data_IF_729489421637
#
_entry.id   IF_729489421637
#
_cell.length_a   1.000
_cell.length_b   1.000
_cell.length_c   1.000
_cell.angle_alpha   90.00
_cell.angle_beta   90.00
_cell.angle_gamma   90.00
#
_symmetry.space_group_name_H-M   'P 1'
#
loop_
_entity.id
_entity.type
_entity.pdbx_description
1 polymer ?
#
# COMPACT_ATOMS: atom_id res chain seq x y z
N UNK A 1 -0.83 -3.78 34.07
CA UNK A 1 -1.06 -2.72 33.89
C UNK A 1 -2.14 -1.46 33.69
N UNK A 2 -3.24 -1.09 34.88
CA UNK A 2 -3.95 -0.12 34.53
C UNK A 2 -3.53 1.10 33.49
N UNK A 3 -4.42 1.76 33.08
CA UNK A 3 -3.93 3.08 32.61
C UNK A 3 -3.72 3.99 33.30
N UNK A 4 -3.22 5.11 33.04
CA UNK A 4 -3.00 6.05 34.34
C UNK A 4 -3.94 7.38 34.36
N UNK A 5 -5.02 7.37 33.03
CA UNK A 5 -6.26 8.53 32.82
C UNK A 5 -7.29 7.72 33.02
N UNK A 6 -7.30 6.54 33.39
CA UNK A 6 -9.17 5.92 34.30
C UNK A 6 -9.77 5.25 32.88
N UNK A 7 -9.41 6.05 31.63
CA UNK A 7 -10.11 4.48 30.74
C UNK A 7 -10.17 3.44 30.34
N UNK A 8 -10.92 2.37 30.50
CA UNK A 8 -10.44 1.08 29.45
C UNK A 8 -9.64 1.24 28.49
N UNK A 9 -8.92 0.29 28.04
CA UNK A 9 -8.19 -0.14 27.27
C UNK A 9 -9.02 0.08 25.68
N UNK A 10 -10.34 -0.59 26.01
CA UNK A 10 -11.03 -0.80 24.60
C UNK A 10 -11.91 0.46 23.96
N UNK A 11 -12.06 1.06 25.35
CA UNK A 11 -12.15 3.22 25.26
C UNK A 11 -11.26 3.57 23.90
N UNK A 12 -9.97 3.44 24.50
CA UNK A 12 -8.69 3.78 24.02
C UNK A 12 -8.19 3.59 22.38
N UNK A 13 -8.91 2.19 22.25
CA UNK A 13 -8.34 1.48 20.93
C UNK A 13 -9.54 1.68 19.95
N UNK A 14 -10.65 2.00 20.59
CA UNK A 14 -12.26 2.50 19.86
C UNK A 14 -11.92 3.86 19.43
N UNK A 15 -11.25 4.58 19.88
CA UNK A 15 -11.13 5.98 19.99
C UNK A 15 -10.14 5.89 18.47
N UNK A 16 -9.42 5.05 18.74
CA UNK A 16 -7.77 5.02 18.00
C UNK A 16 -8.79 4.26 16.29
N UNK A 17 -9.33 3.70 16.63
CA UNK A 17 -9.86 3.02 14.92
C UNK A 17 -11.06 3.66 14.20
N UNK A 18 -12.01 4.48 15.52
CA UNK A 18 -13.06 5.62 14.53
C UNK A 18 -12.24 6.74 14.15
N UNK A 19 -10.91 7.28 14.35
CA UNK A 19 -10.24 7.70 13.97
C UNK A 19 -9.86 7.67 12.48
N UNK A 20 -8.99 6.91 11.99
CA UNK A 20 -8.93 6.93 10.66
C UNK A 20 -9.58 6.24 9.73
N UNK A 21 -10.79 5.46 10.32
CA UNK A 21 -12.21 4.70 9.54
C UNK A 21 -13.13 6.52 8.87
N UNK A 22 -13.08 7.32 9.97
CA UNK A 22 -13.97 8.54 9.60
C UNK A 22 -12.75 9.66 8.50
N UNK A 23 -11.46 9.43 8.84
CA UNK A 23 -10.37 10.34 9.53
C UNK A 23 -10.77 11.62 9.66
N UNK A 24 -11.66 11.34 10.76
CA UNK A 24 -12.06 13.00 11.80
C UNK A 24 -10.73 13.56 12.06
N UNK A 25 -10.88 14.96 12.03
CA UNK A 25 -10.06 15.68 12.96
C UNK A 25 -10.05 15.17 14.32
N UNK A 26 -8.87 15.61 15.16
CA UNK A 26 -9.22 15.40 16.76
C UNK A 26 -9.87 16.25 17.73
N UNK A 27 -10.65 16.94 16.67
CA UNK A 27 -11.68 17.78 16.92
C UNK A 27 -13.07 17.45 17.10
N UNK A 28 -13.11 16.26 15.70
CA UNK A 28 -14.56 15.54 15.96
C UNK A 28 -14.52 14.28 16.86
N UNK A 29 -13.15 13.82 17.02
CA UNK A 29 -13.14 12.62 17.73
C UNK A 29 -13.43 12.97 19.08
N UNK A 30 -12.82 14.25 19.85
CA UNK A 30 -12.88 14.87 20.97
C UNK A 30 -14.20 15.02 21.39
N UNK A 31 -15.15 15.46 19.85
CA UNK A 31 -16.64 16.09 20.58
C UNK A 31 -17.15 14.66 20.39
N UNK A 32 -17.18 13.53 19.25
CA UNK A 32 -17.53 11.85 19.53
C UNK A 32 -17.57 11.44 20.63
N UNK A 33 -16.72 11.50 21.16
CA UNK A 33 -16.38 10.11 22.66
C UNK A 33 -16.09 11.38 23.94
N UNK A 34 -16.49 12.72 23.54
CA UNK A 34 -16.43 13.44 24.78
C UNK A 34 -15.24 13.80 25.88
N UNK A 35 -14.05 13.60 25.12
CA UNK A 35 -12.58 13.18 25.45
C UNK A 35 -12.12 14.71 25.29
N UNK A 36 -10.94 15.17 25.77
CA UNK A 36 -10.18 15.91 25.68
C UNK A 36 -9.54 16.30 24.61
N UNK A 37 -9.13 17.23 23.74
CA UNK A 37 -8.12 16.56 22.42
C UNK A 37 -6.82 16.60 22.75
N UNK A 38 -6.40 16.67 23.68
CA UNK A 38 -5.49 16.27 24.23
C UNK A 38 -5.09 15.26 24.24
N UNK A 39 -5.88 14.49 25.30
CA UNK A 39 -6.44 13.08 25.70
C UNK A 39 -6.39 11.91 24.09
N UNK A 40 -7.32 12.91 23.27
CA UNK A 40 -7.45 12.18 21.82
C UNK A 40 -6.06 11.82 21.23
N UNK A 41 -5.31 13.07 21.40
CA UNK A 41 -3.56 12.44 20.64
C UNK A 41 -3.33 12.01 21.25
N UNK A 42 -2.71 11.58 22.38
CA UNK A 42 -1.97 11.10 23.75
C UNK A 42 -2.99 9.18 23.42
N UNK A 43 -3.86 9.08 23.00
CA UNK A 43 -4.67 7.93 23.04
C UNK A 43 -4.29 7.98 21.44
N UNK A 44 -4.28 8.45 20.38
CA UNK A 44 -3.43 8.39 18.93
C UNK A 44 -2.30 7.87 18.97
N UNK A 45 -1.88 8.32 19.71
CA UNK A 45 0.38 8.18 19.66
C UNK A 45 0.33 6.94 20.15
N UNK A 46 -0.37 6.86 21.31
CA UNK A 46 -0.30 5.62 22.12
C UNK A 46 -1.01 4.41 21.54
N UNK A 47 -1.62 4.27 20.64
CA UNK A 47 -2.16 3.49 20.21
C UNK A 47 -1.54 2.68 18.88
N UNK A 48 -1.02 3.90 18.27
CA UNK A 48 0.13 3.47 17.16
C UNK A 48 1.19 2.99 17.31
N UNK A 49 1.68 3.32 18.85
CA UNK A 49 2.70 2.38 19.39
C UNK A 49 2.75 1.37 19.37
N UNK A 50 1.39 0.60 20.23
CA UNK A 50 0.90 -0.41 20.38
C UNK A 50 0.85 -1.41 19.31
N UNK A 51 0.11 -0.78 18.47
CA UNK A 51 -0.24 -1.55 16.44
C UNK A 51 1.41 -1.39 16.06
N UNK A 52 2.12 -0.88 16.16
CA UNK A 52 3.17 -0.84 15.42
C UNK A 52 4.33 -1.52 16.38
N UNK A 53 3.88 -2.16 17.48
CA UNK A 53 4.54 -2.95 18.25
C UNK A 53 4.76 -4.75 17.84
N UNK A 54 3.20 -4.69 17.37
CA UNK A 54 3.11 -5.76 16.52
C UNK A 54 3.21 -6.40 14.73
N UNK A 55 3.76 -5.09 14.31
CA UNK A 55 3.72 -4.74 13.16
C UNK A 55 4.49 -6.02 12.18
N UNK A 56 5.94 -6.67 13.01
CA UNK A 56 6.75 -7.97 12.50
C UNK A 56 5.67 -9.67 12.45
N UNK A 57 4.87 -9.33 13.79
CA UNK A 57 4.35 -10.38 13.63
C UNK A 57 3.01 -10.61 12.85
N UNK A 58 2.67 -9.65 12.21
CA UNK A 58 1.28 -9.55 11.43
C UNK A 58 1.35 -9.45 9.77
N UNK A 59 2.33 -8.47 9.92
CA UNK A 59 3.38 -7.98 8.37
C UNK A 59 4.56 -9.01 8.21
N UNK A 60 4.58 -10.29 7.63
CA UNK A 60 5.92 -10.80 7.55
C UNK A 60 5.66 -11.97 6.42
N UNK A 61 6.54 -12.45 5.73
CA UNK A 61 6.37 -13.50 4.54
C UNK A 61 6.17 -14.84 5.28
N UNK A 62 5.13 -15.51 4.41
CA UNK A 62 5.23 -16.96 4.54
C UNK A 62 6.44 -17.73 4.99
N UNK A 63 6.40 -18.81 5.59
CA UNK A 63 7.23 -19.86 5.74
C UNK A 63 6.73 -21.54 5.67
N UNK A 64 7.98 -22.19 5.21
CA UNK A 64 7.40 -23.73 5.19
C UNK A 64 6.22 -23.96 4.20
N UNK A 65 5.19 -24.41 4.64
CA UNK A 65 4.00 -24.72 4.10
C UNK A 65 3.23 -24.03 3.76
N UNK A 66 3.11 -22.43 4.19
CA UNK A 66 2.48 -21.67 3.69
C UNK A 66 2.85 -20.52 2.77
N UNK A 67 4.38 -20.94 2.72
CA UNK A 67 5.07 -20.71 1.18
C UNK A 67 4.52 -21.36 -0.12
N UNK A 68 4.47 -22.78 -0.02
CA UNK A 68 3.46 -23.67 -0.56
C UNK A 68 2.30 -22.92 -1.29
N UNK A 69 1.45 -22.66 -0.01
CA UNK A 69 0.21 -22.32 -0.02
C UNK A 69 -0.33 -21.01 -1.14
N UNK A 70 0.72 -19.92 -0.46
CA UNK A 70 0.95 -18.86 -1.54
C UNK A 70 1.43 -19.10 -2.44
N UNK A 71 1.94 -19.98 -2.89
CA UNK A 71 2.31 -20.18 -4.35
C UNK A 71 1.08 -20.95 -5.29
N UNK A 72 0.58 -21.86 -5.03
CA UNK A 72 -0.46 -22.38 -5.26
C UNK A 72 -1.75 -21.61 -5.87
N UNK A 73 -1.86 -20.56 -4.42
CA UNK A 73 -2.91 -19.67 -4.84
C UNK A 73 -2.71 -18.80 -5.89
N UNK A 74 -1.55 -18.14 -5.89
CA UNK A 74 -0.57 -17.57 -6.89
C UNK A 74 -1.00 -17.93 -8.32
N UNK A 75 -0.49 -19.02 -8.71
CA UNK A 75 -1.25 -19.82 -9.92
C UNK A 75 -2.50 -19.92 -9.92
N UNK A 76 -3.44 -20.19 -8.88
CA UNK A 76 -4.56 -20.22 -9.36
C UNK A 76 -5.39 -18.95 -10.07
N UNK A 77 -4.95 -17.89 -8.97
CA UNK A 77 -5.33 -16.76 -9.19
C UNK A 77 -5.06 -16.13 -10.93
N UNK A 78 -3.38 -15.95 -10.98
CA UNK A 78 -2.75 -16.07 -12.15
C UNK A 78 -3.57 -17.08 -13.64
N UNK A 79 -4.20 -18.12 -13.23
CA UNK A 79 -4.85 -18.88 -13.87
C UNK A 79 -3.24 -19.20 -15.09
N UNK A 80 -2.08 -19.33 -13.95
CA UNK A 80 -0.56 -20.08 -15.17
C UNK A 80 -0.09 -20.77 -13.60
N UNK A 81 0.62 -21.90 -14.32
CA UNK A 81 0.87 -22.71 -13.32
C UNK A 81 2.35 -22.29 -13.25
N UNK A 82 2.61 -20.78 -13.75
CA UNK A 82 4.42 -20.26 -13.82
C UNK A 82 4.34 -19.09 -12.62
N UNK A 83 3.26 -19.20 -11.93
CA UNK A 83 3.09 -18.69 -11.05
C UNK A 83 2.98 -19.75 -9.35
N UNK A 84 3.51 -20.65 -9.63
CA UNK A 84 3.55 -21.50 -8.28
C UNK A 84 4.50 -21.59 -7.29
N UNK A 85 5.40 -20.45 -7.94
CA UNK A 85 6.38 -20.23 -6.61
C UNK A 85 6.55 -18.78 -6.21
N UNK A 86 5.57 -17.91 -7.07
CA UNK A 86 5.50 -16.83 -6.89
C UNK A 86 4.76 -16.67 -5.06
N UNK A 87 5.52 -15.65 -4.20
CA UNK A 87 5.17 -15.54 -3.37
C UNK A 87 4.63 -14.09 -2.77
N UNK A 88 4.32 -13.11 -3.77
CA UNK A 88 3.57 -12.37 -3.54
C UNK A 88 3.97 -10.92 -4.85
N UNK A 89 2.63 -10.23 -4.95
CA UNK A 89 3.02 -8.99 -6.05
C UNK A 89 3.19 -7.68 -5.07
N UNK A 90 4.08 -7.15 -5.21
CA UNK A 90 4.98 -5.61 -5.23
C UNK A 90 4.29 -4.75 -6.00
N UNK A 91 3.81 -3.26 -5.33
CA UNK A 91 3.50 -2.68 -6.21
C UNK A 91 3.39 -1.34 -4.79
N UNK A 92 3.62 0.22 -5.13
CA UNK A 92 3.36 1.30 -4.67
C UNK A 92 2.07 1.82 -4.56
N UNK A 93 1.50 2.65 -3.80
CA UNK A 93 0.20 3.58 -3.70
C UNK A 93 0.58 5.40 -3.18
N UNK A 94 0.64 5.82 -4.01
CA UNK A 94 0.52 7.52 -3.57
C UNK A 94 -0.66 7.83 -2.59
N UNK A 95 0.25 8.40 -1.12
CA UNK A 95 -1.19 8.65 -0.23
C UNK A 95 -0.56 10.31 -0.26
N UNK A 96 -1.94 10.87 -0.04
CA UNK A 96 -1.60 12.53 0.16
C UNK A 96 -1.24 13.24 0.91
N UNK A 97 -0.38 14.04 0.97
CA UNK A 97 -0.49 14.85 2.24
C UNK A 97 -0.20 15.96 1.99
N UNK A 98 -0.92 17.06 3.04
CA UNK A 98 -0.36 18.26 3.29
C UNK A 98 0.91 18.27 2.85
N UNK A 99 1.50 19.66 2.00
CA UNK A 99 2.87 20.07 2.01
C UNK A 99 3.64 20.27 2.65
N UNK A 100 4.82 19.70 3.60
CA UNK A 100 5.51 19.93 4.47
C UNK A 100 6.16 21.13 4.52
N UNK A 101 6.14 22.37 5.67
CA UNK A 101 6.72 23.37 5.52
C UNK A 101 8.19 23.36 5.21
N UNK A 102 9.08 22.36 4.97
CA UNK A 102 10.22 21.73 5.18
C UNK A 102 10.49 21.05 3.77
N UNK A 103 11.35 21.21 3.06
CA UNK A 103 11.45 20.07 2.20
C UNK A 103 10.38 19.73 1.25
N UNK A 104 9.58 20.57 0.87
CA UNK A 104 8.08 20.44 0.50
C UNK A 104 7.91 19.44 -1.11
N UNK A 105 9.70 19.59 -1.76
CA UNK A 105 9.67 19.62 -3.12
C UNK A 105 10.06 17.51 -3.18
N UNK A 106 10.82 17.43 -1.66
CA UNK A 106 10.88 15.99 -1.94
C UNK A 106 9.53 15.09 -1.73
N UNK A 107 8.58 15.95 -1.56
CA UNK A 107 7.35 14.82 -1.38
C UNK A 107 6.61 15.39 -2.89
N UNK A 108 6.95 15.78 -3.65
CA UNK A 108 6.36 16.60 -4.82
C UNK A 108 6.26 15.18 -5.43
N UNK A 109 5.05 14.45 -6.57
CA UNK A 109 5.11 13.50 -7.21
C UNK A 109 4.94 13.66 -8.73
N UNK A 110 5.33 13.13 -9.96
CA UNK A 110 5.28 12.82 -11.30
C UNK A 110 3.41 13.35 -11.43
N UNK A 111 2.53 12.76 -10.75
CA UNK A 111 1.01 13.45 -10.82
C UNK A 111 0.86 14.25 -10.28
N UNK A 112 1.94 15.59 -10.39
CA UNK A 112 1.87 17.19 -9.58
C UNK A 112 1.22 16.97 -8.48
N UNK A 113 1.04 15.97 -7.48
CA UNK A 113 0.76 16.71 -5.70
C UNK A 113 1.28 16.02 -4.43
N UNK A 114 1.58 16.54 -3.79
CA UNK A 114 2.55 16.25 -2.31
C UNK A 114 1.97 14.59 -2.03
N UNK A 115 2.75 13.79 -1.74
CA UNK A 115 2.54 12.38 -1.16
C UNK A 115 3.51 11.97 -1.02
N UNK A 116 3.45 10.70 0.24
CA UNK A 116 4.40 9.65 0.47
C UNK A 116 3.81 8.71 -0.10
N UNK A 117 4.82 7.48 -0.61
CA UNK A 117 4.58 6.38 -0.65
C UNK A 117 4.60 5.51 -0.33
N UNK A 118 3.47 4.01 0.07
CA UNK A 118 3.22 3.36 0.33
C UNK A 118 3.67 1.90 -0.38
N UNK A 119 4.97 1.63 -0.32
CA UNK A 119 4.97 0.01 -1.00
C UNK A 119 5.04 -1.16 -0.52
N UNK A 120 4.37 -2.16 -0.90
CA UNK A 120 3.85 -3.12 -0.44
C UNK A 120 4.15 -3.85 -1.22
N UNK A 121 3.84 -5.45 -0.48
CA UNK A 121 4.33 -6.80 -0.97
C UNK A 121 2.92 -7.78 -0.45
N UNK A 122 2.14 -8.37 -1.68
CA UNK A 122 0.91 -8.87 -1.13
C UNK A 122 0.30 -10.21 -1.62
N UNK A 123 -0.06 -11.08 -0.83
CA UNK A 123 -0.18 -12.87 -1.51
C UNK A 123 -1.49 -12.39 -2.12
N UNK A 124 -1.78 -13.50 -2.92
CA UNK A 124 -3.00 -14.08 -3.32
C UNK A 124 -4.40 -13.32 -3.08
N UNK A 125 -4.25 -13.51 -1.29
CA UNK A 125 -5.48 -13.08 -0.63
C UNK A 125 -5.70 -11.66 -0.52
N UNK A 126 -4.61 -10.99 -0.81
CA UNK A 126 -3.93 -9.31 -0.53
C UNK A 126 -3.64 -9.16 0.71
N UNK A 127 -2.61 -10.17 1.55
CA UNK A 127 -2.68 -9.95 2.66
C UNK A 127 -1.27 -9.31 2.87
N UNK A 128 -0.62 -8.21 3.47
CA UNK A 128 0.37 -7.55 3.09
C UNK A 128 1.78 -8.59 3.95
N UNK A 129 2.47 -8.80 3.18
CA UNK A 129 3.66 -9.25 3.35
C UNK A 129 4.86 -8.60 3.94
N UNK A 130 5.02 -7.30 2.99
CA UNK A 130 6.05 -6.49 3.67
C UNK A 130 5.41 -4.71 3.24
N UNK A 131 5.92 -4.14 4.22
CA UNK A 131 5.49 -3.24 3.57
C UNK A 131 6.90 -1.89 3.31
N UNK A 132 7.36 -0.54 3.64
CA UNK A 132 7.76 0.14 3.23
C UNK A 132 7.01 1.49 3.29
N UNK A 133 7.45 2.14 3.82
CA UNK A 133 6.46 3.57 4.23
C UNK A 133 7.47 5.03 3.96
N UNK A 134 7.31 5.72 3.19
CA UNK A 134 8.55 7.19 3.49
C UNK A 134 8.33 7.87 1.47
N UNK A 135 9.39 9.06 1.48
CA UNK A 135 9.08 9.16 1.11
C UNK A 135 8.98 8.76 -0.93
N UNK A 136 8.36 9.48 -2.02
CA UNK A 136 7.74 9.55 -3.27
C UNK A 136 9.16 8.95 -3.91
N UNK A 137 9.51 7.13 -4.04
CA UNK A 137 10.89 7.29 -4.66
C UNK A 137 10.78 7.56 -5.91
N UNK A 138 11.83 7.73 -6.73
CA UNK A 138 11.64 7.06 -8.24
C UNK A 138 11.58 5.78 -8.83
N UNK A 139 9.89 4.86 -9.39
CA UNK A 139 10.30 4.18 -9.60
C UNK A 139 11.42 3.31 -10.50
N UNK A 140 12.15 2.43 -10.22
CA UNK A 140 12.78 1.80 -11.40
C UNK A 140 12.32 1.03 -12.72
N UNK A 141 12.50 2.14 -13.57
CA UNK A 141 12.46 1.86 -14.76
C UNK A 141 13.26 0.70 -15.57
N UNK A 142 13.39 -0.70 -15.81
CA UNK A 142 13.41 -1.16 -16.48
C UNK A 142 12.95 -1.81 -17.32
N UNK A 143 13.50 -2.29 -18.59
CA UNK A 143 12.52 -1.88 -19.88
C UNK A 143 11.88 -4.16 -19.63
N UNK A 144 12.94 -4.92 -18.78
CA UNK A 144 12.21 -6.22 -18.29
C UNK A 144 11.27 -6.25 -17.73
N UNK A 145 11.13 -5.51 -16.54
CA UNK A 145 10.00 -5.19 -15.90
C UNK A 145 8.45 -4.58 -16.44
N UNK A 146 8.76 -3.81 -17.59
CA UNK A 146 7.38 -3.72 -18.23
C UNK A 146 7.21 -4.79 -19.23
N UNK A 147 7.96 -6.16 -19.45
CA UNK A 147 7.18 -7.08 -20.08
C UNK A 147 6.93 -7.97 -18.85
N UNK A 148 7.68 -7.73 -18.00
CA UNK A 148 6.76 -8.72 -16.61
C UNK A 148 5.00 -8.10 -16.42
N UNK A 149 5.11 -6.77 -16.35
CA UNK A 149 4.04 -6.12 -15.47
C UNK A 149 2.98 -6.74 -16.65
N UNK A 150 3.40 -6.23 -17.76
CA UNK A 150 1.76 -7.16 -18.64
C UNK A 150 1.33 -8.45 -18.90
N UNK A 151 2.42 -9.41 -18.46
CA UNK A 151 1.94 -10.45 -18.40
C UNK A 151 1.21 -10.67 -16.83
N UNK A 152 1.62 -10.14 -15.88
CA UNK A 152 1.90 -9.97 -14.39
C UNK A 152 0.28 -9.32 -13.95
N UNK A 153 -0.37 -8.55 -14.93
CA UNK A 153 -1.45 -7.84 -15.10
C UNK A 153 -2.61 -8.14 -13.10
N UNK A 154 -2.93 -9.51 -14.24
CA UNK A 154 -3.99 -10.34 -13.28
C UNK A 154 -3.73 -10.27 -11.96
N UNK A 155 -2.35 -10.50 -11.62
CA UNK A 155 -1.79 -10.77 -10.13
C UNK A 155 -1.50 -9.58 -9.76
N UNK A 156 -1.00 -8.07 -10.43
CA UNK A 156 -1.15 -7.08 -10.18
C UNK A 156 -2.65 -6.46 -9.95
N UNK A 157 -3.09 -7.59 -10.38
CA UNK A 157 -4.99 -6.85 -9.67
C UNK A 157 -5.18 -7.25 -8.01
N UNK A 158 -4.19 -8.06 -7.74
CA UNK A 158 -4.62 -8.21 -6.28
C UNK A 158 -4.04 -7.60 -5.34
N UNK A 159 -2.59 -6.96 -5.90
CA UNK A 159 -2.30 -5.81 -5.07
C UNK A 159 -2.79 -4.74 -4.91
N UNK A 160 -3.88 -4.08 -6.36
CA UNK A 160 -4.21 -3.35 -6.32
C UNK A 160 -5.49 -3.52 -5.63
N UNK A 161 -6.51 -4.59 -5.98
CA UNK A 161 -7.34 -4.51 -4.59
C UNK A 161 -6.63 -5.06 -3.28
N UNK A 162 -5.75 -5.05 -3.02
CA UNK A 162 -5.74 -5.05 -2.00
C UNK A 162 -5.27 -3.43 -0.90
N UNK A 163 -4.90 -2.64 -2.11
CA UNK A 163 -5.13 -1.29 -1.63
C UNK A 163 -6.18 -1.00 -1.55
N UNK A 164 -7.03 -1.39 -2.53
CA UNK A 164 -8.30 -1.15 -2.74
C UNK A 164 -8.90 -1.38 -1.89
N UNK A 165 -9.00 -2.15 -0.96
CA UNK A 165 -9.79 -2.70 -0.14
C UNK A 165 -9.09 -1.87 1.71
N UNK A 166 -7.96 -1.57 1.44
CA UNK A 166 -7.24 -0.92 2.54
C UNK A 166 -7.84 0.44 2.17
N UNK A 167 -7.84 1.08 1.13
CA UNK A 167 -8.33 2.19 0.89
C UNK A 167 -9.77 2.33 1.07
N UNK A 168 -10.36 1.51 0.70
CA UNK A 168 -12.14 1.38 1.08
C UNK A 168 -12.51 1.63 2.91
N UNK A 169 -11.28 0.50 3.03
CA UNK A 169 -11.39 0.28 4.39
C UNK A 169 -11.49 1.99 5.78
N UNK A 170 -10.20 2.28 5.16
CA UNK A 170 -9.17 3.76 5.66
C UNK A 170 -9.68 5.05 4.73
N UNK A 171 -10.77 4.75 3.57
CA UNK A 171 -11.23 5.75 2.66
C UNK A 171 -10.68 7.18 3.30
N UNK A 172 -10.58 7.57 4.23
CA UNK A 172 -10.39 9.42 5.04
C UNK A 172 -8.97 9.58 4.88
N UNK A 173 -8.19 8.43 5.02
CA UNK A 173 -6.69 8.42 4.81
C UNK A 173 -5.94 8.48 4.34
N UNK A 174 -6.69 7.98 3.31
CA UNK A 174 -6.17 7.81 1.25
C UNK A 174 -6.40 8.99 1.06
N UNK A 175 -7.75 8.92 0.81
CA UNK A 175 -8.60 10.40 -0.03
C UNK A 175 -8.46 12.07 0.34
N UNK A 176 -7.94 12.25 1.56
CA UNK A 176 -8.07 13.68 2.43
C UNK A 176 -6.65 13.60 2.47
N UNK A 177 -6.15 14.69 2.04
CA UNK A 177 -5.00 15.01 2.64
C UNK A 177 -5.15 15.20 4.13
N UNK A 178 -4.43 14.40 4.85
CA UNK A 178 -4.19 14.06 6.59
C UNK A 178 -3.96 14.99 7.13
N UNK A 179 -4.87 15.66 8.05
CA UNK A 179 -4.49 16.95 9.23
C UNK A 179 -3.56 16.59 10.30
N UNK A 180 -2.15 15.66 9.97
CA UNK A 180 -1.31 15.43 10.81
C UNK A 180 0.01 15.89 10.42
N UNK A 181 0.70 16.16 11.29
CA UNK A 181 2.26 16.04 10.99
C UNK A 181 2.36 15.26 9.82
N UNK A 182 3.49 15.79 8.71
CA UNK A 182 3.75 14.59 7.66
C UNK A 182 4.79 13.82 8.20
N UNK A 183 5.65 13.79 9.55
CA UNK A 183 6.76 13.17 10.53
C UNK A 183 5.41 11.90 10.72
N UNK A 184 4.66 12.21 11.05
CA UNK A 184 3.65 11.11 12.00
C UNK A 184 2.71 10.33 10.56
N UNK A 185 2.60 10.69 9.37
CA UNK A 185 1.88 10.09 8.50
C UNK A 185 2.07 8.82 7.95
N UNK A 186 3.19 8.23 7.91
CA UNK A 186 4.64 6.41 7.90
C UNK A 186 3.97 5.87 9.39
N UNK A 187 3.75 6.29 10.33
CA UNK A 187 3.24 5.52 11.20
C UNK A 187 1.51 5.07 11.17
N UNK A 188 1.31 6.18 10.97
CA UNK A 188 -0.41 5.85 10.52
C UNK A 188 -0.98 4.55 9.08
N UNK A 189 -0.12 5.27 8.81
CA UNK A 189 -0.44 4.05 7.23
C UNK A 189 0.42 2.77 7.38
N UNK A 190 1.11 2.54 8.51
CA UNK A 190 1.78 1.22 8.35
C UNK A 190 1.14 0.63 9.70
N UNK A 191 0.07 1.33 10.66
CA UNK A 191 -0.77 1.20 11.36
C UNK A 191 -2.37 0.75 10.34
N UNK A 192 -2.95 1.07 9.44
CA UNK A 192 -3.36 0.98 8.90
C UNK A 192 -3.41 -0.62 8.05
N UNK A 193 -1.94 -0.49 7.30
CA UNK A 193 -1.69 -1.94 6.76
C UNK A 193 -1.57 -3.15 7.55
N UNK A 194 -1.02 -2.83 8.96
CA UNK A 194 -1.26 -4.17 10.39
C UNK A 194 -2.71 -3.83 10.85
N UNK A 195 -4.04 -3.45 10.68
CA UNK A 195 -5.27 -3.44 10.90
C UNK A 195 -5.98 -4.10 9.66
N UNK A 196 -5.65 -3.58 8.75
CA UNK A 196 -5.86 -4.33 7.38
C UNK A 196 -5.65 -6.26 7.22
N UNK A 197 -4.47 -6.51 7.63
CA UNK A 197 -4.15 -7.77 7.79
C UNK A 197 -4.87 -8.49 9.19
N UNK A 198 -4.91 -7.64 9.84
CA UNK A 198 -5.89 -8.28 11.51
C UNK A 198 -7.30 -8.75 10.79
N UNK A 199 -7.91 -7.83 10.18
CA UNK A 199 -9.22 -7.91 9.44
C UNK A 199 -9.38 -9.07 8.78
N UNK A 200 -8.56 -9.31 7.44
CA UNK A 200 -8.72 -10.44 6.82
C UNK A 200 -8.40 -11.75 7.89
N UNK A 201 -7.14 -11.73 8.72
CA UNK A 201 -7.30 -13.16 9.73
C UNK A 201 -8.76 -13.30 10.42
N UNK A 202 -9.07 -12.94 10.48
CA UNK A 202 -10.46 -12.78 11.02
C UNK A 202 -11.69 -13.23 10.61
N UNK A 203 -11.36 -12.91 8.79
CA UNK A 203 -12.46 -13.04 7.97
C UNK A 203 -13.07 -11.74 7.64
N UNK A 204 -13.09 -10.28 7.87
CA UNK A 204 -13.63 -9.24 7.48
C UNK A 204 -12.98 -8.78 6.57
N UNK A 205 -13.62 -9.40 5.05
CA UNK A 205 -12.87 -9.21 3.89
C UNK A 205 -13.47 -7.91 3.54
N UNK A 206 -13.29 -6.91 2.80
CA UNK A 206 -13.99 -6.16 2.35
C UNK A 206 -14.18 -6.15 0.60
N UNK A 207 -15.07 -5.34 -0.02
CA UNK A 207 -15.00 -5.71 -1.29
C UNK A 207 -14.28 -4.20 -1.50
N UNK A 208 -13.37 -4.22 -2.87
CA UNK A 208 -12.74 -2.95 -3.26
C UNK A 208 -13.60 -2.42 -3.80
N UNK A 209 -14.11 -1.03 -3.73
CA UNK A 209 -15.36 -0.44 -4.52
C UNK A 209 -14.12 -0.11 -5.96
N UNK A 210 -15.06 -0.10 -6.84
CA UNK A 210 -14.18 0.57 -8.48
C UNK A 210 -14.13 1.81 -8.34
N UNK A 211 -13.42 2.48 -7.66
CA UNK A 211 -13.10 3.55 -7.88
C UNK A 211 -11.97 3.74 -8.76
N UNK A 212 -12.71 4.17 -10.30
CA UNK A 212 -11.69 5.02 -10.98
C UNK A 212 -11.39 6.40 -10.29
N UNK A 213 -9.75 6.15 -10.19
CA UNK A 213 -9.14 7.57 -9.28
C UNK A 213 -9.60 8.86 -10.25
N UNK A 214 -10.50 9.90 -10.05
CA UNK A 214 -11.43 11.01 -9.78
C UNK A 214 -10.20 11.84 -9.65
N UNK A 215 -9.35 12.20 -11.06
CA UNK A 215 -8.37 13.35 -11.31
C UNK A 215 -9.06 14.55 -11.56
N UNK A 216 -9.60 14.99 -10.41
CA UNK A 216 -9.97 16.08 -10.17
C UNK A 216 -8.68 17.51 -10.43
N UNK A 217 -7.72 16.93 -11.26
CA UNK A 217 -6.85 17.73 -11.75
C UNK A 217 -7.37 18.67 -13.02
N UNK A 218 -6.35 19.54 -13.24
CA UNK A 218 -7.02 20.41 -14.75
C UNK A 218 -6.59 19.38 -16.33
N UNK A 219 -7.39 19.37 -16.78
CA UNK A 219 -7.00 18.54 -17.64
C UNK A 219 -5.70 18.68 -18.22
N UNK A 220 -5.32 17.43 -18.24
CA UNK A 220 -3.57 17.22 -19.50
C UNK A 220 -3.35 17.98 -20.59
N UNK A 221 -2.72 18.84 -21.38
CA UNK A 221 -2.59 19.07 -22.69
C UNK A 221 -1.75 17.82 -22.83
N UNK A 222 -2.77 17.91 -24.38
CA UNK A 222 -2.16 16.55 -25.42
C UNK A 222 -0.83 16.61 -25.75
N UNK A 223 -0.09 15.54 -25.41
CA UNK A 223 1.07 15.40 -26.13
C UNK A 223 1.58 14.52 -26.78
N UNK A 224 1.50 14.73 -27.93
CA UNK A 224 1.28 13.86 -29.22
C UNK A 224 2.37 12.75 -30.03
N UNK A 225 3.22 12.96 -29.02
CA UNK A 225 5.19 12.26 -29.06
C UNK A 225 4.39 10.47 -27.81
N UNK A 226 3.52 10.96 -27.57
CA UNK A 226 3.25 9.60 -26.46
C UNK A 226 3.01 8.03 -27.55
N UNK A 227 1.79 8.37 -28.56
CA UNK A 227 1.24 7.69 -28.84
C UNK A 227 2.33 6.51 -29.93
N UNK A 228 3.86 7.07 -30.09
CA UNK A 228 4.57 6.81 -30.97
C UNK A 228 5.21 5.29 -30.46
N UNK A 229 5.70 5.41 -29.15
CA UNK A 229 6.50 4.83 -28.34
C UNK A 229 5.54 3.64 -27.96
N UNK A 230 4.25 3.41 -27.84
CA UNK A 230 4.08 2.16 -27.14
C UNK A 230 3.71 1.14 -28.92
N UNK A 231 3.37 1.28 -29.93
CA UNK A 231 3.58 0.60 -30.97
C UNK A 231 4.97 -0.22 -31.47
N UNK A 232 5.88 0.97 -30.79
CA UNK A 232 7.34 -0.04 -30.95
C UNK A 232 7.76 -0.90 -29.64
N UNK A 233 7.29 -0.41 -28.29
CA UNK A 233 7.25 -0.97 -27.03
C UNK A 233 6.14 -2.73 -27.89
N UNK A 234 5.20 -2.46 -28.32
CA UNK A 234 4.55 -3.51 -28.91
C UNK A 234 5.24 -4.79 -30.21
N UNK A 235 5.79 -4.38 -31.06
CA UNK A 235 6.43 -5.13 -31.56
C UNK A 235 7.78 -5.51 -31.08
N UNK A 236 8.44 -5.19 -30.07
CA UNK A 236 9.91 -5.46 -29.34
C UNK A 236 9.44 -6.57 -28.41
N UNK A 237 8.08 -6.70 -28.02
CA UNK A 237 7.57 -6.96 -26.89
C UNK A 237 7.48 -8.76 -27.73
N UNK A 238 6.69 -8.45 -28.96
CA UNK A 238 6.22 -9.49 -29.75
C UNK A 238 7.52 -10.42 -30.47
N UNK A 239 8.85 -10.01 -30.66
CA UNK A 239 9.59 -10.56 -31.17
C UNK A 239 10.46 -11.27 -29.59
N UNK A 240 10.86 -10.95 -28.57
CA UNK A 240 11.46 -11.85 -27.59
C UNK A 240 10.23 -12.46 -26.62
N UNK A 241 9.21 -12.22 -27.31
CA UNK A 241 8.01 -13.43 -26.94
C UNK A 241 8.43 -15.20 -27.18
N UNK A 242 8.89 -15.25 -28.51
CA UNK A 242 9.07 -16.25 -29.49
C UNK A 242 9.52 -17.09 -28.35
N UNK A 243 9.16 -18.46 -28.30
CA UNK A 243 10.12 -19.38 -27.47
C UNK A 243 11.08 -20.25 -28.78
N UNK A 244 12.26 -19.77 -28.39
CA UNK A 244 13.54 -20.52 -28.61
C UNK A 244 14.93 -19.20 -28.65
N UNK A 245 15.32 -19.04 -28.13
CA UNK A 245 17.23 -19.27 -28.14
C UNK A 245 17.25 -19.31 -26.79
N UNK A 246 18.24 -20.32 -25.98
CA UNK A 246 19.37 -20.32 -25.36
C UNK A 246 19.75 -19.33 -25.05
N UNK A 247 20.42 -18.38 -24.12
CA UNK A 247 21.41 -17.82 -24.12
C UNK A 247 21.78 -17.60 -22.64
N UNK A 248 23.00 -18.29 -21.94
CA UNK A 248 23.78 -18.66 -20.65
C UNK A 248 24.35 -16.56 -20.78
N UNK A 249 23.68 -16.38 -19.61
CA UNK A 249 24.76 -15.56 -18.55
C UNK A 249 23.55 -14.81 -17.82
N UNK A 250 23.36 -14.94 -16.24
CA UNK A 250 24.29 -13.93 -15.88
C UNK A 250 24.88 -14.61 -14.51
N UNK A 251 26.26 -14.89 -14.09
CA UNK A 251 26.31 -15.33 -12.68
C UNK A 251 27.04 -13.42 -12.15
N UNK A 252 26.76 -13.00 -10.91
CA UNK A 252 27.13 -12.63 -9.99
C UNK A 252 26.13 -11.92 -8.94
N UNK A 253 25.94 -12.63 -7.80
CA UNK A 253 25.70 -11.91 -7.06
C UNK A 253 26.87 -11.33 -6.07
N UNK A 254 26.87 -10.30 -5.43
CA UNK A 254 28.15 -10.08 -4.58
C UNK A 254 26.70 -8.77 -3.62
N UNK A 255 26.46 -9.01 -2.46
CA UNK A 255 25.88 -8.12 -1.79
C UNK A 255 27.11 -7.58 -0.97
N UNK A 256 27.59 -6.35 -0.49
CA UNK A 256 28.19 -5.77 0.31
C UNK A 256 27.13 -4.30 1.03
#
# INVERSE_FOLDING_TARGET
MESDHGWERHIEVLVFLYWPAHAASYTVVSQTFDILKTSVHDIVHRVSRAVLGILRKVICFPTGDDLEAVGVGSAQLARSPAFSRAVGAIDGCHIRIKPPANNSHCYYNRKLFHSIQLQAITDHRGKFLDIFVGYPGEPVQNPVQARFNSKHSRAWNIIERAFGMMKTRWRSVFFKALEISPAFVPEVVACCAVLHNLTLLNGDIVEAEDEEDHDDGPPKPHNPQARVGDHIRDNLAAAVSAPNICVAALHEHDYL
#
